data_IF_069968627237
#
_entry.id   IF_069968627237
#
_cell.length_a   1.000
_cell.length_b   1.000
_cell.length_c   1.000
_cell.angle_alpha   90.00
_cell.angle_beta   90.00
_cell.angle_gamma   90.00
#
_symmetry.space_group_name_H-M   'P 1'
#
loop_
_entity.id
_entity.type
_entity.pdbx_description
1 polymer ?
#
# COMPACT_ATOMS: atom_id res chain seq x y z
N UNK A 1 -18.46 75.39 -8.64
CA UNK A 1 -17.45 74.98 -9.09
C UNK A 1 -16.19 75.31 -7.60
N UNK A 2 -16.08 74.37 -6.74
CA UNK A 2 -15.60 74.07 -5.54
C UNK A 2 -14.20 73.11 -6.24
N UNK A 3 -12.88 73.34 -6.45
CA UNK A 3 -12.11 72.80 -6.45
C UNK A 3 -11.59 72.18 -5.12
N UNK A 4 -11.17 71.17 -4.84
CA UNK A 4 -10.16 70.88 -3.50
C UNK A 4 -8.89 70.09 -3.70
N UNK A 5 -8.27 70.52 -3.44
CA UNK A 5 -6.60 70.36 -3.71
C UNK A 5 -6.06 69.30 -2.80
N UNK A 6 -5.50 68.39 -3.09
CA UNK A 6 -5.33 67.02 -2.31
C UNK A 6 -4.08 67.45 -1.74
N UNK A 7 -3.50 67.64 -0.49
CA UNK A 7 -2.06 67.91 -0.33
C UNK A 7 -1.28 66.37 -0.04
N UNK A 8 -0.29 66.35 -0.91
CA UNK A 8 0.40 65.21 -0.50
C UNK A 8 0.98 64.91 0.71
N UNK A 9 0.96 64.56 1.73
CA UNK A 9 1.78 63.88 2.22
C UNK A 9 3.26 62.57 2.36
N UNK A 10 4.06 63.05 2.36
CA UNK A 10 5.43 62.27 2.61
C UNK A 10 5.95 61.58 3.54
N UNK A 11 5.64 59.97 3.64
CA UNK A 11 6.28 59.75 4.26
C UNK A 11 7.70 59.19 4.78
N UNK A 12 8.35 58.91 5.65
CA UNK A 12 9.63 59.04 5.72
C UNK A 12 10.27 56.95 5.78
N UNK A 13 10.89 56.99 4.45
CA UNK A 13 11.63 55.49 4.70
C UNK A 13 12.31 55.25 5.48
N UNK A 14 11.77 54.49 6.56
CA UNK A 14 12.92 54.27 7.20
C UNK A 14 13.73 53.01 6.45
N UNK A 15 15.19 53.33 6.37
CA UNK A 15 15.74 52.25 6.15
C UNK A 15 16.48 51.60 7.20
N UNK A 16 15.85 50.04 7.76
CA UNK A 16 16.34 49.10 8.44
C UNK A 16 17.51 48.78 7.61
N UNK A 17 18.59 48.48 8.81
CA UNK A 17 19.81 47.64 7.72
C UNK A 17 19.54 46.19 8.21
N UNK A 18 19.14 45.53 7.19
CA UNK A 18 19.33 44.05 7.19
C UNK A 18 20.98 43.68 7.35
N UNK A 19 21.00 43.13 8.71
CA UNK A 19 22.57 42.62 9.00
C UNK A 19 21.97 40.96 8.20
N UNK A 20 22.84 40.72 7.30
CA UNK A 20 23.13 39.16 6.82
C UNK A 20 24.14 38.98 7.73
N UNK A 21 23.62 37.68 8.81
CA UNK A 21 25.28 37.07 9.36
C UNK A 21 25.04 36.06 8.59
N UNK A 22 26.44 35.14 8.54
CA UNK A 22 25.95 34.00 7.38
C UNK A 22 25.36 32.96 7.81
N UNK A 23 24.67 32.73 6.97
CA UNK A 23 24.07 31.42 7.04
C UNK A 23 25.02 29.88 6.84
N UNK A 24 25.20 30.15 8.32
CA UNK A 24 25.53 28.31 8.11
C UNK A 24 24.50 27.44 7.14
N UNK A 25 24.89 27.04 6.10
CA UNK A 25 24.37 25.64 5.73
C UNK A 25 24.90 24.76 6.36
N UNK A 26 23.40 24.74 7.00
CA UNK A 26 23.10 23.12 7.49
C UNK A 26 23.48 22.34 6.44
N UNK A 27 24.42 21.66 6.60
CA UNK A 27 24.31 20.07 5.60
C UNK A 27 23.44 19.63 5.90
N UNK A 28 22.06 19.38 4.61
CA UNK A 28 21.16 18.48 4.93
C UNK A 28 22.04 17.32 5.41
N UNK A 29 21.35 16.55 6.75
CA UNK A 29 21.89 15.10 6.76
C UNK A 29 21.44 14.37 5.81
N UNK A 30 22.12 13.62 4.58
CA UNK A 30 22.21 13.13 3.57
C UNK A 30 21.40 11.54 4.05
N UNK A 31 20.33 11.41 4.11
CA UNK A 31 19.39 10.51 4.44
C UNK A 31 19.82 9.35 3.25
N UNK A 32 20.48 9.04 4.27
CA UNK A 32 20.60 7.31 2.82
C UNK A 32 19.62 6.30 3.34
N UNK A 33 19.14 6.40 1.87
CA UNK A 33 17.67 5.36 1.82
C UNK A 33 18.20 4.12 1.84
N UNK A 34 17.72 3.19 2.63
CA UNK A 34 17.97 1.89 2.65
C UNK A 34 17.01 1.15 2.21
N UNK A 35 17.62 -0.05 1.01
CA UNK A 35 17.02 -1.00 0.70
C UNK A 35 16.21 -1.81 1.39
N UNK A 36 14.84 -2.34 1.88
CA UNK A 36 15.07 -3.99 2.71
C UNK A 36 14.11 -4.57 1.97
N UNK A 37 13.78 -4.42 0.26
CA UNK A 37 13.70 -5.20 -0.20
C UNK A 37 14.74 -6.52 -0.93
N UNK A 38 15.79 -6.11 -0.45
CA UNK A 38 16.82 -7.09 -1.20
C UNK A 38 17.31 -7.89 0.25
N UNK A 39 17.76 -9.25 -0.12
CA UNK A 39 18.29 -10.09 1.52
C UNK A 39 19.17 -9.48 1.93
N UNK A 40 19.54 -8.13 2.05
CA UNK A 40 20.25 -7.29 2.49
C UNK A 40 19.97 -5.70 3.02
N UNK A 41 20.09 -5.65 3.39
CA UNK A 41 20.05 -4.27 3.79
C UNK A 41 21.46 -3.27 3.60
N UNK A 42 20.74 -2.82 2.26
CA UNK A 42 22.03 -2.01 1.41
C UNK A 42 21.39 -0.53 0.65
N UNK A 43 22.18 0.47 0.96
CA UNK A 43 21.95 1.81 -0.11
C UNK A 43 21.40 1.45 -1.02
N UNK A 44 20.52 2.44 -1.38
CA UNK A 44 19.68 2.45 -3.13
C UNK A 44 21.06 2.50 -3.87
N UNK A 45 22.04 2.96 -3.44
CA UNK A 45 23.20 3.54 -4.78
C UNK A 45 24.30 2.26 -5.22
N UNK A 46 24.28 1.25 -3.69
CA UNK A 46 25.05 0.31 -3.73
C UNK A 46 24.12 -1.08 -4.22
N UNK A 47 22.96 -1.23 -4.65
CA UNK A 47 22.10 -2.02 -4.72
C UNK A 47 22.28 -2.50 -6.67
N UNK A 48 22.62 -3.70 -6.53
CA UNK A 48 23.42 -3.85 -8.25
C UNK A 48 21.75 -4.33 -8.94
N UNK A 49 20.52 -3.61 -8.70
CA UNK A 49 19.24 -3.54 -9.52
C UNK A 49 18.94 -2.07 -9.49
N UNK A 50 17.76 -1.68 -10.67
CA UNK A 50 17.31 -1.05 -11.04
C UNK A 50 15.89 -0.35 -9.26
N UNK A 51 16.50 -0.48 -8.14
CA UNK A 51 15.80 -0.01 -7.25
C UNK A 51 15.49 1.57 -6.88
N UNK A 52 14.49 1.80 -6.77
CA UNK A 52 13.55 2.96 -5.87
C UNK A 52 13.34 3.08 -4.73
N UNK A 53 13.40 4.06 -3.90
CA UNK A 53 13.34 3.94 -2.45
C UNK A 53 11.44 5.15 -2.41
N UNK A 54 11.05 5.30 -1.83
CA UNK A 54 10.01 6.25 -1.41
C UNK A 54 9.76 5.87 -0.04
N UNK A 55 9.82 7.47 0.72
CA UNK A 55 9.68 7.12 2.09
C UNK A 55 8.76 7.60 2.40
N UNK A 56 8.49 7.04 3.38
CA UNK A 56 6.42 7.18 4.14
C UNK A 56 6.52 8.87 4.52
N UNK A 57 7.47 9.29 5.14
CA UNK A 57 7.35 10.88 4.87
C UNK A 57 7.24 11.63 3.74
N UNK A 58 7.48 11.32 2.56
CA UNK A 58 6.90 11.84 1.48
C UNK A 58 5.74 10.87 0.98
N UNK A 59 5.43 10.10 1.36
CA UNK A 59 4.13 9.78 0.87
C UNK A 59 3.11 10.18 1.57
N UNK A 60 3.35 10.42 3.07
CA UNK A 60 2.02 11.27 3.86
C UNK A 60 2.40 12.88 3.55
N UNK A 61 3.32 13.43 2.24
CA UNK A 61 3.23 14.87 2.57
C UNK A 61 1.68 15.31 1.15
N UNK A 62 1.32 16.44 1.59
CA UNK A 62 0.57 16.60 1.40
C UNK A 62 -0.63 15.94 0.23
N UNK A 63 -0.84 14.16 0.79
CA UNK A 63 -1.21 13.47 0.02
C UNK A 63 -2.83 13.19 0.99
N UNK A 64 -4.15 12.85 0.24
CA UNK A 64 -5.38 12.16 1.04
C UNK A 64 -4.56 10.83 1.95
N UNK A 65 -3.79 10.15 1.67
CA UNK A 65 -3.27 9.35 1.99
C UNK A 65 -4.48 7.83 1.80
N UNK A 66 -4.83 7.70 0.53
CA UNK A 66 -6.07 6.66 0.29
C UNK A 66 -5.37 5.43 -0.16
N UNK A 67 -4.98 5.51 -1.45
CA UNK A 67 -3.84 4.97 -2.15
C UNK A 67 -2.81 5.09 -2.73
N UNK A 68 -2.08 3.82 -2.98
CA UNK A 68 -0.58 3.69 -3.70
C UNK A 68 -0.23 4.58 -4.82
N UNK A 69 -1.51 5.12 -5.64
CA UNK A 69 -1.41 5.91 -6.63
C UNK A 69 -0.93 7.28 -6.54
N UNK A 70 -1.43 7.58 -5.05
CA UNK A 70 -1.25 9.43 -4.79
C UNK A 70 0.31 9.43 -4.66
N UNK A 71 1.38 8.09 -4.75
CA UNK A 71 2.43 8.30 -3.78
C UNK A 71 3.60 8.21 -4.52
N UNK A 72 2.98 7.07 -5.62
CA UNK A 72 4.39 6.18 -6.27
C UNK A 72 4.13 6.07 -7.61
N UNK A 73 3.45 7.53 -8.33
CA UNK A 73 3.64 7.96 -9.64
C UNK A 73 5.31 8.45 -10.12
N UNK A 74 5.60 8.74 -8.97
CA UNK A 74 6.85 9.45 -9.32
C UNK A 74 8.27 8.35 -9.99
N UNK A 75 7.73 7.14 -9.50
CA UNK A 75 8.43 6.47 -9.06
C UNK A 75 8.46 5.80 -10.98
N UNK A 76 10.36 5.99 -11.58
CA UNK A 76 10.35 6.04 -12.93
C UNK A 76 10.28 4.39 -13.54
N UNK A 77 9.39 4.01 -14.74
CA UNK A 77 9.13 2.86 -15.44
C UNK A 77 7.89 1.97 -14.15
N UNK A 78 7.40 2.62 -13.28
CA UNK A 78 6.14 2.15 -12.47
C UNK A 78 4.68 2.93 -13.13
N UNK A 79 3.94 2.50 -13.64
CA UNK A 79 2.57 3.06 -13.89
C UNK A 79 1.37 2.48 -13.14
N UNK A 80 0.58 3.42 -12.09
CA UNK A 80 -0.71 2.91 -11.61
C UNK A 80 -1.75 4.41 -11.79
N UNK A 81 -2.59 2.95 -11.86
CA UNK A 81 -3.46 3.70 -12.83
C UNK A 81 -4.94 3.17 -11.76
N UNK A 82 -5.05 4.83 -11.80
CA UNK A 82 -6.60 4.36 -10.89
C UNK A 82 -7.91 4.99 -11.54
N UNK A 83 -8.74 4.33 -11.41
CA UNK A 83 -9.90 4.47 -11.90
C UNK A 83 -10.93 5.52 -11.34
N UNK A 84 -10.41 6.08 -9.90
CA UNK A 84 -10.98 7.02 -8.92
C UNK A 84 -12.30 6.10 -9.04
N UNK A 85 -12.95 4.42 -8.45
CA UNK A 85 -13.70 4.07 -8.50
C UNK A 85 -13.18 2.71 -7.47
N UNK A 86 -13.36 3.14 -6.26
CA UNK A 86 -12.93 2.19 -5.13
C UNK A 86 -13.31 1.08 -4.62
N UNK A 87 -14.44 0.04 -5.57
CA UNK A 87 -14.73 -0.82 -6.30
C UNK A 87 -13.71 -1.95 -6.83
N UNK A 88 -12.95 -1.21 -7.71
CA UNK A 88 -12.08 -1.72 -8.37
C UNK A 88 -10.38 -1.39 -8.35
N UNK A 89 -9.65 -2.38 -8.01
CA UNK A 89 -8.54 -2.72 -7.87
C UNK A 89 -7.62 -1.65 -8.51
N UNK A 90 -6.35 -1.00 -7.96
CA UNK A 90 -5.18 -0.53 -8.55
C UNK A 90 -4.72 -1.26 -10.20
N UNK A 91 -4.70 -0.56 -10.72
CA UNK A 91 -4.07 -1.46 -11.63
C UNK A 91 -2.35 -0.97 -11.48
N UNK A 92 -1.15 -1.96 -11.80
CA UNK A 92 -0.02 -1.79 -11.41
C UNK A 92 0.72 -2.63 -12.65
N UNK A 93 1.74 -1.51 -13.62
CA UNK A 93 2.93 -1.92 -14.43
C UNK A 93 3.73 -1.82 -14.56
N UNK A 94 4.75 -2.28 -14.37
CA UNK A 94 6.51 -2.04 -13.89
C UNK A 94 7.09 -2.10 -15.65
N UNK A 95 7.30 -1.34 -16.36
CA UNK A 95 8.03 -1.69 -17.67
C UNK A 95 7.03 -2.61 -18.86
N UNK A 96 5.70 -2.26 -18.85
CA UNK A 96 4.67 -3.21 -19.05
C UNK A 96 4.20 -3.97 -18.71
N UNK A 97 5.28 -5.03 -17.88
CA UNK A 97 4.74 -6.16 -16.81
C UNK A 97 3.48 -5.79 -16.24
N UNK A 98 2.64 -6.42 -16.23
CA UNK A 98 1.13 -6.22 -15.26
C UNK A 98 0.06 -5.52 -16.28
N UNK A 99 0.82 -5.07 -17.40
CA UNK A 99 -0.33 -3.57 -17.97
C UNK A 99 -1.70 -4.78 -18.73
N UNK A 100 -1.55 -5.61 -18.83
CA UNK A 100 -2.74 -6.66 -19.55
C UNK A 100 -3.87 -7.32 -18.25
N UNK A 101 -3.53 -7.30 -17.09
CA UNK A 101 -4.29 -7.08 -16.02
C UNK A 101 -5.42 -6.32 -16.17
N UNK A 102 -6.45 -6.26 -16.39
CA UNK A 102 -7.56 -5.34 -16.13
C UNK A 102 -8.10 -5.03 -14.96
N UNK A 103 -8.12 -6.05 -14.03
CA UNK A 103 -8.52 -6.17 -12.70
C UNK A 103 -7.35 -6.83 -11.94
N UNK A 104 -6.50 -5.84 -10.74
CA UNK A 104 -5.57 -6.04 -9.83
C UNK A 104 -4.48 -6.36 -10.21
N UNK A 105 -3.43 -6.56 -9.63
CA UNK A 105 -2.28 -6.69 -9.88
C UNK A 105 -1.83 -7.94 -10.77
N UNK A 106 -0.94 -8.41 -11.36
CA UNK A 106 -0.46 -9.60 -12.20
C UNK A 106 1.30 -9.79 -12.26
N UNK A 107 2.00 -10.24 -12.01
CA UNK A 107 3.72 -9.72 -12.74
C UNK A 107 4.60 -9.29 -11.87
N UNK A 108 3.81 -9.14 -11.10
CA UNK A 108 4.23 -7.93 -9.85
C UNK A 108 4.35 -8.57 -8.39
N UNK A 109 5.61 -8.77 -7.85
CA UNK A 109 5.58 -9.25 -5.97
C UNK A 109 5.03 -8.58 -5.36
N UNK A 110 4.48 -8.75 -4.60
CA UNK A 110 4.04 -7.32 -3.33
C UNK A 110 4.08 -8.01 -2.02
N UNK A 111 4.61 -7.15 -0.99
CA UNK A 111 4.91 -7.64 0.00
C UNK A 111 4.44 -6.55 1.18
N UNK A 112 3.90 -6.29 2.24
CA UNK A 112 3.52 -5.91 3.55
C UNK A 112 4.36 -6.41 4.52
N UNK A 113 5.14 -6.05 5.01
CA UNK A 113 6.06 -6.27 6.18
C UNK A 113 6.86 -7.88 6.24
N UNK A 114 6.92 -8.20 4.93
CA UNK A 114 6.89 -9.56 4.17
C UNK A 114 6.52 -10.60 4.34
N UNK A 115 4.63 -10.63 4.79
CA UNK A 115 3.87 -11.30 4.28
C UNK A 115 3.23 -10.86 2.61
N UNK A 116 3.21 -12.07 1.98
CA UNK A 116 2.61 -11.66 0.51
C UNK A 116 1.36 -10.64 0.01
N UNK A 117 1.44 -9.69 -0.17
CA UNK A 117 0.19 -8.97 -1.04
C UNK A 117 -0.60 -9.53 -2.07
N UNK A 118 0.83 -10.45 -2.79
CA UNK A 118 0.37 -10.95 -3.59
C UNK A 118 0.59 -12.46 -3.57
N UNK A 119 -0.83 -12.91 -3.96
CA UNK A 119 -1.25 -14.60 -3.79
C UNK A 119 -0.37 -15.52 -4.77
N UNK A 120 -0.05 -16.79 -4.17
CA UNK A 120 0.33 -17.91 -5.08
C UNK A 120 0.16 -18.30 -6.28
N UNK A 121 -1.07 -17.42 -6.95
CA UNK A 121 -2.19 -17.58 -7.79
C UNK A 121 -1.34 -15.98 -8.64
N UNK A 122 -0.50 -15.71 -8.07
CA UNK A 122 -0.01 -14.30 -8.87
C UNK A 122 -0.84 -13.19 -8.72
N UNK A 123 -1.90 -13.27 -8.40
CA UNK A 123 -2.67 -11.73 -8.21
C UNK A 123 -2.37 -11.20 -7.02
N UNK A 124 -2.29 -10.10 -7.48
CA UNK A 124 -1.90 -9.18 -6.26
C UNK A 124 -2.71 -8.39 -6.20
N UNK A 125 -2.76 -7.51 -4.40
CA UNK A 125 -4.07 -6.70 -4.08
C UNK A 125 -3.47 -5.69 -2.85
N UNK A 126 -3.99 -4.59 -3.32
CA UNK A 126 -3.30 -3.25 -2.60
C UNK A 126 -4.29 -2.68 -1.70
N UNK A 127 -5.73 -3.46 -1.58
CA UNK A 127 -6.78 -2.86 -0.55
C UNK A 127 -6.33 -2.86 0.78
N UNK A 128 -5.57 -3.06 1.61
CA UNK A 128 -5.22 -4.07 2.98
C UNK A 128 -3.74 -3.10 3.46
N UNK A 129 -3.12 -1.97 2.28
CA UNK A 129 -2.10 -1.20 2.72
C UNK A 129 -2.57 0.07 2.76
N UNK A 130 -2.16 0.87 4.49
CA UNK A 130 -2.55 1.72 5.17
C UNK A 130 -1.36 2.41 5.01
N UNK A 131 -1.55 3.56 3.81
CA UNK A 131 -0.52 4.81 4.02
C UNK A 131 -0.17 5.41 5.00
N UNK A 132 -0.92 5.48 6.08
CA UNK A 132 -0.68 5.90 7.55
C UNK A 132 0.46 5.40 8.32
N UNK A 133 0.85 4.20 8.02
CA UNK A 133 1.65 3.56 8.81
C UNK A 133 2.79 3.04 8.20
N UNK A 134 3.28 3.70 6.98
CA UNK A 134 4.23 3.18 6.03
C UNK A 134 5.49 4.00 6.30
N UNK A 135 6.36 3.36 6.36
CA UNK A 135 8.16 3.47 6.30
C UNK A 135 8.52 3.85 5.54
N UNK A 136 8.66 2.60 4.69
CA UNK A 136 8.96 3.00 2.83
C UNK A 136 8.55 2.33 2.14
N UNK A 137 8.49 2.43 0.45
CA UNK A 137 8.21 1.17 -0.22
C UNK A 137 9.58 1.29 -1.10
N UNK A 138 9.59 0.26 -1.32
CA UNK A 138 10.85 -0.25 -1.84
C UNK A 138 10.27 -0.79 -3.80
N UNK A 139 10.37 -0.17 -4.41
CA UNK A 139 9.75 -0.95 -5.92
C UNK A 139 11.24 -1.26 -6.69
N UNK A 140 11.36 -2.53 -6.43
CA UNK A 140 12.75 -3.36 -7.72
C UNK A 140 11.76 -3.81 -8.70
N UNK A 141 12.65 -3.33 -10.04
CA UNK A 141 12.13 -3.32 -11.74
C UNK A 141 13.50 -4.08 -11.75
N UNK A 142 12.26 -5.12 -12.56
CA UNK A 142 13.25 -6.62 -13.40
C UNK A 142 12.85 -7.71 -12.89
N UNK A 143 13.60 -8.47 -13.79
CA UNK A 143 13.03 -10.03 -13.38
C UNK A 143 13.65 -10.75 -11.81
N UNK A 144 12.89 -10.56 -10.47
CA UNK A 144 13.72 -11.10 -9.59
C UNK A 144 13.06 -12.59 -9.16
N UNK A 145 12.68 -13.65 -10.46
CA UNK A 145 12.03 -14.53 -10.07
C UNK A 145 13.12 -15.76 -9.55
N UNK A 146 14.07 -15.44 -9.21
CA UNK A 146 14.92 -16.22 -8.64
C UNK A 146 15.07 -16.06 -7.08
N UNK A 147 14.49 -14.82 -6.66
CA UNK A 147 14.43 -14.42 -5.39
C UNK A 147 13.01 -14.75 -4.54
N UNK A 148 11.66 -14.15 -5.26
CA UNK A 148 10.70 -14.03 -5.16
C UNK A 148 9.65 -14.64 -6.13
N UNK A 149 9.80 -15.62 -6.65
CA UNK A 149 9.06 -16.29 -7.49
C UNK A 149 8.49 -15.48 -8.60
N UNK A 150 6.97 -15.68 -8.73
CA UNK A 150 6.55 -14.77 -9.73
C UNK A 150 6.81 -13.54 -9.71
N UNK A 151 7.59 -13.04 -9.75
CA UNK A 151 7.85 -11.29 -10.14
C UNK A 151 8.70 -11.23 -11.14
N UNK A 152 7.90 -11.26 -12.78
CA UNK A 152 8.58 -11.14 -13.78
C UNK A 152 9.09 -9.43 -14.16
N UNK A 153 7.76 -8.54 -13.74
CA UNK A 153 8.20 -7.45 -13.61
C UNK A 153 8.59 -6.40 -12.77
N UNK A 154 9.06 -7.02 -11.16
CA UNK A 154 9.35 -6.47 -10.60
C UNK A 154 9.07 -7.29 -8.97
N UNK A 155 9.48 -6.72 -8.07
CA UNK A 155 8.46 -6.59 -6.54
C UNK A 155 8.94 -5.18 -5.74
N UNK A 156 7.74 -5.00 -5.32
CA UNK A 156 7.33 -3.50 -4.54
C UNK A 156 7.13 -4.30 -3.11
N UNK A 157 7.82 -3.76 -1.82
CA UNK A 157 8.21 -4.37 -0.58
C UNK A 157 7.84 -3.14 0.18
N UNK A 158 6.34 -3.36 0.88
CA UNK A 158 5.93 -1.99 1.86
C UNK A 158 6.57 -2.47 2.77
N UNK A 159 7.36 -1.45 3.76
CA UNK A 159 7.76 -1.18 5.37
C UNK A 159 6.79 -0.92 5.78
N UNK A 160 6.03 -1.14 7.03
CA UNK A 160 5.34 -0.31 8.20
C UNK A 160 6.32 0.08 9.21
N UNK A 161 5.76 1.57 9.42
CA UNK A 161 6.99 1.72 11.00
C UNK A 161 7.09 0.81 12.27
N UNK A 162 8.05 0.94 12.35
CA UNK A 162 8.52 0.40 13.89
C UNK A 162 8.81 1.29 15.12
N UNK A 163 8.55 0.67 15.80
CA UNK A 163 9.09 1.70 16.95
C UNK A 163 10.05 2.13 17.78
N UNK A 164 9.96 3.54 17.72
CA UNK A 164 11.15 4.57 18.11
C UNK A 164 11.17 5.16 19.58
N UNK A 165 11.89 6.14 20.08
CA UNK A 165 11.56 6.66 21.30
C UNK A 165 12.49 8.34 20.82
N UNK A 166 11.61 9.20 21.47
CA UNK A 166 10.20 8.79 22.48
C UNK A 166 9.50 8.05 21.76
N UNK A 167 8.35 7.41 22.17
CA UNK A 167 6.93 6.98 22.34
C UNK A 167 6.00 8.22 21.34
N UNK A 168 5.55 7.99 20.50
CA UNK A 168 4.58 8.92 19.87
C UNK A 168 2.91 8.67 19.37
N UNK A 169 2.31 9.60 19.48
CA UNK A 169 0.82 9.50 18.97
C UNK A 169 0.74 10.59 18.38
N UNK A 170 0.07 9.58 16.78
CA UNK A 170 -0.34 10.69 15.70
C UNK A 170 -1.84 10.66 15.52
N UNK A 171 -2.45 11.97 15.31
CA UNK A 171 -3.96 11.87 14.80
C UNK A 171 -3.79 12.63 13.87
N UNK A 172 -4.68 12.14 12.72
CA UNK A 172 -4.39 12.72 11.52
C UNK A 172 -5.92 12.48 10.96
N UNK A 173 -6.38 13.85 10.23
CA UNK A 173 -8.20 13.89 9.45
C UNK A 173 -7.61 14.64 8.38
N UNK A 174 -8.39 14.24 6.83
CA UNK A 174 -8.31 14.25 5.68
C UNK A 174 -9.85 14.74 5.34
N UNK A 175 -10.65 16.22 5.13
CA UNK A 175 -11.60 16.50 4.60
C UNK A 175 -11.50 16.99 2.76
N UNK A 176 -12.35 16.43 2.01
CA UNK A 176 -12.25 16.54 1.00
C UNK A 176 -13.77 16.77 -0.38
N UNK A 177 -13.30 16.78 -1.37
CA UNK A 177 -14.97 16.85 -2.43
C UNK A 177 -15.75 15.93 -1.98
N UNK A 178 -17.17 15.77 -2.42
CA UNK A 178 -18.04 14.61 -2.35
C UNK A 178 -17.89 14.15 -0.20
N UNK A 179 -18.15 14.86 0.03
CA UNK A 179 -18.24 14.34 1.57
C UNK A 179 -17.04 13.09 2.07
N UNK A 180 -15.87 13.12 1.54
CA UNK A 180 -14.55 12.75 1.46
C UNK A 180 -13.93 12.60 2.91
N UNK A 181 -14.03 12.01 3.54
CA UNK A 181 -13.44 11.75 5.24
C UNK A 181 -12.37 11.01 5.05
N UNK A 182 -11.37 11.05 6.05
CA UNK A 182 -10.29 10.10 6.50
C UNK A 182 -9.95 10.45 7.93
N UNK A 183 -9.77 9.74 9.08
CA UNK A 183 -9.44 9.39 10.20
C UNK A 183 -8.40 8.68 9.86
N UNK A 184 -7.27 9.13 10.88
CA UNK A 184 -5.78 7.99 11.08
C UNK A 184 -5.58 8.18 12.79
N UNK A 185 -5.23 6.99 13.56
CA UNK A 185 -4.42 7.64 14.52
C UNK A 185 -3.54 6.43 14.31
N UNK A 186 -1.88 6.70 15.17
CA UNK A 186 -1.18 5.89 15.33
C UNK A 186 -0.01 6.43 16.21
N UNK A 187 0.40 4.99 17.28
CA UNK A 187 0.76 5.27 17.90
C UNK A 187 2.35 4.11 18.14
N UNK A 188 3.36 4.67 17.97
CA UNK A 188 4.55 4.03 18.29
C UNK A 188 5.26 3.82 19.03
N UNK A 189 6.20 3.65 19.79
CA UNK A 189 6.99 3.86 20.69
C UNK A 189 7.97 2.34 21.09
N UNK A 190 9.14 2.50 21.63
CA UNK A 190 10.04 1.67 22.34
C UNK A 190 10.10 1.72 23.81
N UNK A 191 10.69 0.34 24.25
CA UNK A 191 11.56 0.28 25.73
C UNK A 191 12.74 -0.66 25.25
N UNK A 192 13.62 0.61 26.12
CA UNK A 192 15.02 -0.04 25.98
C UNK A 192 15.64 0.75 24.49
N UNK A 193 16.74 0.34 24.07
CA UNK A 193 17.90 0.99 22.62
C UNK A 193 17.57 -0.01 21.37
N UNK A 194 16.79 -1.07 21.48
CA UNK A 194 16.75 -2.23 21.03
C UNK A 194 18.30 -3.30 20.70
N UNK A 195 18.63 -3.12 21.55
CA UNK A 195 20.36 -3.78 21.51
C UNK A 195 20.09 -4.89 23.10
N UNK A 196 19.43 -4.86 23.71
CA UNK A 196 19.60 -5.68 24.92
C UNK A 196 18.15 -6.76 25.16
N UNK A 197 18.22 -7.98 25.59
CA UNK A 197 17.08 -8.73 25.92
C UNK A 197 15.79 -7.91 26.27
N UNK A 198 14.97 -8.01 25.67
CA UNK A 198 13.76 -7.66 26.53
C UNK A 198 13.50 -6.34 26.20
N UNK A 199 14.23 -5.78 25.28
CA UNK A 199 13.53 -4.74 24.72
C UNK A 199 12.38 -4.87 23.64
N UNK A 200 11.77 -3.70 23.75
CA UNK A 200 10.29 -3.77 22.87
C UNK A 200 10.52 -2.75 22.59
N UNK A 201 9.45 -3.10 20.98
CA UNK A 201 9.21 -2.04 20.07
C UNK A 201 7.90 -2.35 19.26
N UNK A 202 7.47 -0.93 19.28
CA UNK A 202 5.58 -1.25 18.69
C UNK A 202 5.61 0.14 17.84
N UNK A 203 4.38 -0.76 16.49
CA UNK A 203 3.41 0.10 16.06
C UNK A 203 2.30 -0.29 16.47
N UNK A 204 1.35 0.78 16.11
CA UNK A 204 -0.01 0.41 16.48
C UNK A 204 -0.73 1.64 15.43
N UNK A 205 -1.46 0.98 14.50
CA UNK A 205 -2.28 2.25 13.74
C UNK A 205 -3.82 1.75 13.37
N UNK A 206 -4.37 2.96 12.87
CA UNK A 206 -5.49 2.25 12.97
C UNK A 206 -6.53 4.20 11.78
N UNK A 207 -7.18 3.58 10.86
CA UNK A 207 -7.68 4.44 9.79
C UNK A 207 -9.35 4.25 8.98
N UNK A 208 -9.79 5.15 9.03
CA UNK A 208 -11.18 5.54 8.29
C UNK A 208 -11.43 5.69 6.94
N UNK A 209 -11.48 5.58 6.22
CA UNK A 209 -12.19 6.56 5.07
C UNK A 209 -13.16 6.64 4.40
N UNK A 210 -14.10 7.13 4.37
CA UNK A 210 -15.66 7.05 3.41
C UNK A 210 -15.78 8.20 2.76
N UNK A 211 -16.55 8.14 1.82
CA UNK A 211 -16.84 9.01 0.83
C UNK A 211 -18.00 8.73 -0.06
N UNK A 212 -18.96 10.10 -0.60
CA UNK A 212 -20.04 9.75 -1.33
C UNK A 212 -19.64 9.32 -2.65
N UNK A 213 -18.69 9.93 -3.12
CA UNK A 213 -18.30 9.73 -4.74
C UNK A 213 -18.30 10.79 -5.47
N UNK A 214 -18.01 11.25 -7.09
CA UNK A 214 -18.16 12.15 -7.27
C UNK A 214 -19.74 11.51 -8.23
N UNK A 215 -19.22 10.45 -9.17
CA UNK A 215 -20.72 9.82 -9.08
C UNK A 215 -22.02 9.27 -8.26
N UNK A 216 -22.92 9.12 -9.03
CA UNK A 216 -23.80 8.41 -8.48
C UNK A 216 -23.76 6.84 -8.28
N UNK A 217 -24.14 6.33 -7.15
CA UNK A 217 -23.58 5.02 -6.83
C UNK A 217 -22.00 4.56 -6.83
N UNK A 218 -21.52 5.43 -6.30
CA UNK A 218 -19.34 5.72 -5.65
C UNK A 218 -19.03 5.62 -4.78
N UNK A 219 -20.40 5.73 -3.26
CA UNK A 219 -19.55 5.81 -2.31
C UNK A 219 -18.60 4.46 -1.79
N UNK A 220 -17.82 5.05 -1.06
CA UNK A 220 -17.01 3.72 -0.09
C UNK A 220 -16.94 4.22 1.22
N UNK A 221 -16.33 3.06 1.71
CA UNK A 221 -16.43 2.90 3.29
C UNK A 221 -14.81 2.36 3.24
N UNK A 222 -13.89 2.51 4.09
CA UNK A 222 -12.39 1.38 4.31
C UNK A 222 -12.18 1.47 5.79
N UNK A 223 -11.83 0.50 6.47
CA UNK A 223 -11.28 0.32 7.73
C UNK A 223 -10.06 -0.28 7.34
N UNK A 224 -9.29 0.09 8.26
CA UNK A 224 -7.50 -0.63 8.28
C UNK A 224 -6.67 -0.65 9.60
N UNK A 225 -6.35 -1.74 10.24
CA UNK A 225 -5.49 -1.29 11.69
C UNK A 225 -4.70 -2.51 11.50
N UNK A 226 -3.20 -2.21 11.73
CA UNK A 226 -2.41 -2.63 11.57
C UNK A 226 -1.47 -2.46 13.38
N UNK A 227 -0.74 -3.41 13.13
CA UNK A 227 -0.02 -3.95 14.36
C UNK A 227 1.29 -4.75 14.15
N UNK A 228 2.58 -3.67 14.45
CA UNK A 228 3.50 -4.34 14.65
C UNK A 228 4.22 -4.59 15.76
N UNK A 229 5.14 -5.25 16.16
CA UNK A 229 6.05 -5.60 17.75
C UNK A 229 6.95 -6.46 17.96
N UNK A 230 7.78 -5.87 17.76
CA UNK A 230 9.11 -6.04 18.38
C UNK A 230 9.53 -6.63 19.24
N UNK A 231 10.29 -7.73 19.47
CA UNK A 231 10.92 -8.03 20.86
C UNK A 231 11.97 -8.92 20.45
N UNK A 232 13.48 -8.40 21.58
CA UNK A 232 14.45 -8.54 21.32
C UNK A 232 14.81 -9.64 22.54
N UNK A 233 15.00 -11.13 21.92
CA UNK A 233 15.09 -12.12 22.85
C UNK A 233 16.03 -12.49 23.95
N UNK A 234 17.61 -11.49 22.96
CA UNK A 234 18.68 -11.64 23.42
C UNK A 234 19.06 -10.94 22.38
N UNK A 235 20.88 -10.68 22.99
CA UNK A 235 21.52 -9.92 21.76
C UNK A 235 21.84 -10.10 20.46
N UNK A 236 21.71 -10.74 20.05
CA UNK A 236 21.73 -11.42 18.38
C UNK A 236 20.22 -11.87 18.10
N UNK A 237 19.33 -12.39 18.27
CA UNK A 237 17.99 -12.12 18.09
C UNK A 237 16.62 -11.60 18.50
N UNK A 238 15.65 -11.17 17.37
CA UNK A 238 14.64 -10.59 17.51
C UNK A 238 13.55 -11.29 16.90
N UNK A 239 12.43 -11.39 17.87
CA UNK A 239 10.99 -11.60 17.11
C UNK A 239 9.98 -10.28 16.88
N UNK A 240 9.34 -10.33 15.21
CA UNK A 240 8.90 -9.82 15.41
C UNK A 240 7.27 -9.93 14.89
N UNK A 241 6.16 -9.73 15.38
CA UNK A 241 4.72 -10.05 15.44
C UNK A 241 3.72 -9.10 14.69
N UNK A 242 3.35 -9.16 13.49
CA UNK A 242 2.83 -8.34 12.22
C UNK A 242 1.42 -8.94 12.39
N UNK A 243 0.25 -7.52 12.15
CA UNK A 243 -0.80 -8.10 12.35
C UNK A 243 -1.10 -6.93 11.13
N UNK A 244 -2.84 -7.25 10.23
CA UNK A 244 -2.58 -6.43 9.46
C UNK A 244 -4.77 -6.60 9.03
N UNK A 245 -5.40 -6.15 9.25
CA UNK A 245 -6.69 -6.35 9.02
C UNK A 245 -7.35 -5.06 7.69
N UNK A 246 -8.48 -5.26 6.97
CA UNK A 246 -9.10 -4.02 6.20
C UNK A 246 -10.79 -4.68 6.44
N UNK A 247 -11.24 -4.02 6.30
CA UNK A 247 -12.73 -4.04 6.26
C UNK A 247 -13.02 -2.83 5.09
N UNK A 248 -13.63 -3.30 3.94
CA UNK A 248 -13.80 -2.22 2.72
C UNK A 248 -15.33 -2.66 1.95
N UNK A 249 -16.44 -2.10 1.92
CA UNK A 249 -17.31 -1.47 0.82
C UNK A 249 -17.29 -0.17 0.34
N UNK A 250 -17.56 -0.79 -1.28
CA UNK A 250 -17.25 0.68 -2.37
C UNK A 250 -18.39 -0.13 -3.05
N UNK A 251 -19.23 0.95 -3.53
CA UNK A 251 -20.33 0.81 -4.78
C UNK A 251 -19.30 1.28 -5.91
N UNK A 252 -20.05 0.88 -7.08
CA UNK A 252 -19.39 0.68 -8.39
C UNK A 252 -20.33 1.26 -9.40
N UNK A 253 -19.83 2.27 -9.93
CA UNK A 253 -20.88 2.99 -10.37
C UNK A 253 -20.87 2.87 -12.23
N UNK A 254 -19.84 1.41 -12.56
CA UNK A 254 -19.39 1.30 -13.88
C UNK A 254 -18.91 2.37 -14.80
N UNK A 255 -18.92 1.60 -15.98
CA UNK A 255 -18.26 2.54 -17.31
C UNK A 255 -19.40 3.80 -17.72
N UNK A 256 -19.22 4.36 -18.40
CA UNK A 256 -19.92 5.04 -19.12
C UNK A 256 -19.71 4.96 -20.44
N UNK A 257 -20.55 4.97 -21.22
CA UNK A 257 -20.48 5.40 -22.91
C UNK A 257 -20.05 6.89 -22.83
N UNK A 258 -19.38 7.30 -24.19
CA UNK A 258 -19.24 8.76 -24.61
C UNK A 258 -20.69 9.52 -24.74
N UNK A 259 -21.36 9.12 -25.23
CA UNK A 259 -22.78 9.75 -25.08
C UNK A 259 -23.40 9.78 -23.87
N UNK A 260 -23.34 9.13 -22.53
CA UNK A 260 -23.85 9.25 -21.12
C UNK A 260 -22.58 9.78 -20.98
N UNK A 261 -21.69 9.93 -20.84
CA UNK A 261 -20.59 10.86 -20.45
C UNK A 261 -21.16 12.26 -20.55
N UNK A 262 -21.33 12.35 -22.14
CA UNK A 262 -21.72 13.79 -22.30
C UNK A 262 -23.39 14.34 -21.91
N UNK A 263 -24.23 13.29 -21.55
CA UNK A 263 -25.44 13.99 -20.93
C UNK A 263 -25.46 14.26 -19.66
N UNK A 264 -24.91 13.84 -18.72
CA UNK A 264 -24.59 13.33 -17.42
C UNK A 264 -23.24 12.59 -16.79
N UNK A 265 -21.98 12.90 -16.87
CA UNK A 265 -21.02 12.58 -16.47
C UNK A 265 -21.15 12.11 -14.71
N UNK A 266 -22.04 12.32 -14.38
CA UNK A 266 -22.28 12.15 -12.56
C UNK A 266 -23.33 10.80 -13.11
N UNK A 267 -23.59 10.14 -13.42
CA UNK A 267 -25.04 8.78 -13.51
C UNK A 267 -23.87 8.02 -13.39
N UNK A 268 -24.91 6.69 -13.18
CA UNK A 268 -24.75 5.34 -13.22
C UNK A 268 -25.65 4.46 -13.19
N UNK A 269 -26.11 4.06 -14.39
CA UNK A 269 -27.35 3.51 -15.28
C UNK A 269 -26.69 2.37 -15.06
N UNK A 270 -25.78 1.68 -14.55
CA UNK A 270 -25.53 0.08 -14.80
C UNK A 270 -25.58 -0.24 -13.01
N UNK A 271 -25.06 1.10 -11.94
CA UNK A 271 -25.09 1.05 -10.88
C UNK A 271 -26.29 0.70 -10.27
N UNK A 272 -27.38 1.59 -10.64
CA UNK A 272 -28.48 1.61 -10.37
C UNK A 272 -29.18 0.45 -10.97
N UNK A 273 -28.98 -0.16 -11.89
CA UNK A 273 -29.88 -1.44 -12.38
C UNK A 273 -29.23 -2.50 -11.97
N UNK A 274 -28.03 -2.62 -11.44
CA UNK A 274 -27.68 -4.23 -10.88
C UNK A 274 -27.16 -3.69 -9.78
N UNK A 275 -27.09 -3.11 -8.76
CA UNK A 275 -26.47 -2.37 -7.51
C UNK A 275 -24.92 -2.79 -7.29
N UNK A 276 -24.16 -2.76 -8.13
CA UNK A 276 -23.14 -3.21 -8.51
C UNK A 276 -21.88 -2.35 -7.41
N UNK A 277 -21.79 -3.41 -6.67
CA UNK A 277 -20.44 -3.22 -5.40
C UNK A 277 -19.84 -4.43 -5.24
N UNK A 278 -18.70 -3.89 -4.42
CA UNK A 278 -17.77 -4.91 -3.56
C UNK A 278 -17.68 -4.69 -2.34
N UNK A 279 -17.35 -5.85 -1.73
CA UNK A 279 -17.01 -5.85 -0.21
C UNK A 279 -16.09 -6.49 0.03
N UNK A 280 -15.42 -6.53 0.89
CA UNK A 280 -13.87 -7.24 1.40
C UNK A 280 -13.29 -7.28 2.67
N UNK A 281 -13.23 -8.36 2.97
CA UNK A 281 -12.44 -8.58 4.49
C UNK A 281 -11.46 -8.93 4.30
N UNK A 282 -10.33 -9.11 5.03
CA UNK A 282 -8.93 -9.74 5.49
C UNK A 282 -8.32 -9.42 6.70
N UNK A 283 -7.83 -10.49 6.95
CA UNK A 283 -7.63 -10.47 8.02
C UNK A 283 -6.28 -11.58 7.92
N UNK A 284 -4.98 -10.78 8.47
CA UNK A 284 -3.38 -11.53 8.69
C UNK A 284 -2.63 -11.28 9.41
N UNK A 285 -1.86 -12.70 9.83
CA UNK A 285 -0.53 -12.24 11.25
C UNK A 285 0.35 -12.64 10.56
N UNK A 286 1.67 -12.35 11.17
CA UNK A 286 2.84 -13.08 10.89
C UNK A 286 3.85 -13.12 11.86
N UNK A 287 4.81 -14.07 11.98
CA UNK A 287 5.86 -14.23 12.86
C UNK A 287 6.65 -14.16 12.57
N UNK A 288 7.81 -13.47 12.58
CA UNK A 288 9.31 -13.60 11.77
C UNK A 288 10.62 -13.12 12.94
N UNK A 289 10.56 -14.46 12.30
CA UNK A 289 12.30 -14.31 13.68
C UNK A 289 14.03 -13.87 13.21
N UNK A 290 14.30 -13.22 13.49
CA UNK A 290 15.71 -12.67 12.62
C UNK A 290 17.03 -13.34 13.94
N UNK A 291 17.85 -13.93 13.17
CA UNK A 291 19.10 -14.12 14.49
C UNK A 291 20.45 -14.01 13.62
N UNK A 292 21.28 -13.25 14.66
CA UNK A 292 22.90 -13.48 14.03
C UNK A 292 23.09 -14.27 14.49
N UNK A 293 23.84 -15.64 13.04
CA UNK A 293 24.51 -16.80 13.81
C UNK A 293 25.63 -16.24 14.29
N UNK A 294 26.16 -15.56 13.51
CA UNK A 294 27.76 -15.23 13.65
C UNK A 294 28.19 -13.78 12.84
N UNK A 295 29.56 -13.77 12.83
CA UNK A 295 29.65 -12.27 12.57
C UNK A 295 29.49 -11.88 11.00
N UNK A 296 29.30 -13.24 10.44
CA UNK A 296 29.33 -13.31 8.88
C UNK A 296 27.82 -14.00 8.42
N UNK A 297 26.88 -14.71 9.26
CA UNK A 297 26.17 -15.48 9.18
C UNK A 297 24.49 -14.99 9.90
N UNK A 298 23.55 -14.31 9.02
CA UNK A 298 22.19 -14.05 9.39
C UNK A 298 21.32 -15.50 8.93
N UNK A 299 20.33 -15.46 9.88
CA UNK A 299 18.99 -16.02 9.51
C UNK A 299 17.84 -15.46 9.78
N UNK A 300 16.73 -15.39 9.13
CA UNK A 300 15.46 -15.05 9.05
C UNK A 300 14.15 -16.19 8.60
N UNK A 301 13.60 -16.21 9.48
CA UNK A 301 12.51 -17.16 9.24
C UNK A 301 11.21 -16.34 9.42
N UNK A 302 9.99 -16.06 8.57
CA UNK A 302 8.62 -15.69 8.38
C UNK A 302 7.58 -16.74 8.43
N UNK A 303 6.77 -16.37 9.17
CA UNK A 303 5.16 -17.47 9.13
C UNK A 303 4.34 -16.71 8.74
N UNK A 304 3.63 -16.91 8.19
CA UNK A 304 2.36 -16.12 8.07
C UNK A 304 1.03 -17.32 7.77
N UNK A 305 -0.13 -16.35 8.00
CA UNK A 305 -1.61 -17.13 7.93
C UNK A 305 -2.10 -15.73 7.22
N UNK A 306 -3.21 -16.09 6.43
CA UNK A 306 -4.52 -14.72 6.73
C UNK A 306 -5.95 -15.49 5.61
N UNK A 307 -6.83 -14.81 5.75
CA UNK A 307 -7.86 -15.44 5.39
C UNK A 307 -8.32 -13.94 4.68
N UNK A 308 -8.62 -13.93 3.47
CA UNK A 308 -9.60 -12.96 2.89
C UNK A 308 -10.99 -13.52 2.16
N UNK A 309 -12.00 -12.82 2.65
CA UNK A 309 -13.36 -12.56 2.13
C UNK A 309 -13.64 -11.62 0.80
N UNK A 310 -14.11 -11.85 -0.25
CA UNK A 310 -14.82 -11.10 -1.27
C UNK A 310 -16.07 -11.21 -1.58
N UNK A 311 -16.66 -10.38 -1.60
CA UNK A 311 -18.21 -10.47 -2.95
C UNK A 311 -18.03 -9.07 -3.83
N UNK A 312 -18.29 -9.23 -4.91
CA UNK A 312 -18.87 -8.55 -5.84
C UNK A 312 -19.95 -8.31 -6.93
N UNK A 313 -20.41 -7.89 -6.82
CA UNK A 313 -21.52 -7.56 -7.79
C UNK A 313 -21.66 -6.75 -8.77
N UNK A 314 -21.65 -7.47 -10.48
CA UNK A 314 -21.36 -6.81 -11.26
C UNK A 314 -23.04 -6.92 -12.12
N UNK A 315 -22.39 -6.04 -13.26
CA UNK A 315 -23.30 -5.66 -14.19
C UNK A 315 -23.27 -6.43 -15.61
N UNK A 316 -23.53 -7.59 -15.03
CA UNK A 316 -23.44 -8.96 -16.05
C UNK A 316 -25.10 -8.73 -17.14
N UNK A 317 -25.22 -8.55 -18.37
CA UNK A 317 -26.58 -8.74 -18.57
C UNK A 317 -27.63 -9.82 -18.86
N UNK A 318 -28.94 -9.84 -17.56
CA UNK A 318 -29.31 -11.03 -17.76
C UNK A 318 -29.09 -12.00 -18.22
N UNK A 319 -29.39 -12.01 -20.21
CA UNK A 319 -29.61 -12.54 -20.89
C UNK A 319 -28.02 -13.41 -20.85
N UNK A 320 -26.86 -13.01 -21.05
CA UNK A 320 -25.89 -13.86 -20.23
C UNK A 320 -25.58 -14.66 -19.18
N UNK A 321 -26.45 -14.29 -18.32
CA UNK A 321 -26.57 -14.97 -17.08
C UNK A 321 -27.05 -16.34 -17.09
N UNK A 322 -28.57 -15.94 -17.99
CA UNK A 322 -29.46 -16.90 -17.78
C UNK A 322 -29.53 -17.97 -18.56
N UNK A 323 -29.04 -17.57 -20.18
CA UNK A 323 -29.30 -18.14 -21.05
C UNK A 323 -27.66 -18.89 -21.67
N UNK A 324 -26.93 -18.85 -21.01
CA UNK A 324 -25.01 -19.27 -20.96
C UNK A 324 -25.28 -20.16 -19.50
N UNK A 325 -25.59 -21.28 -19.71
CA UNK A 325 -25.31 -22.69 -18.69
C UNK A 325 -23.58 -22.95 -18.04
N UNK A 326 -22.69 -21.87 -18.97
CA UNK A 326 -21.15 -22.21 -19.08
C UNK A 326 -20.70 -21.04 -18.05
N UNK A 327 -21.99 -19.75 -17.52
CA UNK A 327 -21.53 -18.28 -17.04
C UNK A 327 -21.62 -18.44 -15.39
N UNK A 328 -20.98 -18.15 -14.55
CA UNK A 328 -20.79 -18.31 -13.22
C UNK A 328 -21.63 -17.39 -12.94
N UNK A 329 -22.90 -16.55 -13.79
CA UNK A 329 -23.51 -15.25 -12.87
C UNK A 329 -22.99 -13.84 -12.73
N UNK A 330 -23.68 -13.12 -12.10
CA UNK A 330 -23.15 -12.00 -11.83
C UNK A 330 -22.48 -11.41 -11.04
N UNK A 331 -22.98 -12.39 -9.54
CA UNK A 331 -22.13 -12.49 -8.42
C UNK A 331 -21.03 -13.01 -8.47
N UNK A 332 -20.21 -12.75 -7.67
CA UNK A 332 -18.53 -13.57 -7.48
C UNK A 332 -18.26 -13.71 -5.20
N UNK A 333 -18.52 -14.24 -4.78
CA UNK A 333 -18.60 -14.50 -3.55
C UNK A 333 -17.32 -15.73 -3.55
N UNK A 334 -16.01 -15.32 -3.05
CA UNK A 334 -14.85 -15.91 -2.94
C UNK A 334 -14.38 -15.70 -1.63
N UNK A 335 -13.89 -16.93 -0.97
CA UNK A 335 -13.62 -16.99 0.21
C UNK A 335 -11.86 -17.22 0.01
N UNK A 336 -10.74 -17.39 0.50
CA UNK A 336 -9.32 -17.53 0.76
C UNK A 336 -8.66 -17.59 1.97
N UNK A 337 -7.96 -19.02 2.38
CA UNK A 337 -6.99 -18.81 2.89
C UNK A 337 -5.76 -18.85 2.40
N UNK A 338 -4.78 -18.55 3.07
CA UNK A 338 -3.29 -18.48 2.53
C UNK A 338 -2.16 -18.42 3.63
N UNK A 339 -1.55 -19.42 3.92
CA UNK A 339 -0.35 -19.08 5.06
C UNK A 339 1.03 -19.69 3.66
N UNK A 340 2.06 -19.22 5.14
CA UNK A 340 3.48 -19.51 4.28
C UNK A 340 4.73 -19.52 5.07
N UNK A 341 5.91 -20.39 4.72
CA UNK A 341 7.21 -20.07 5.33
C UNK A 341 7.84 -19.45 4.74
N UNK A 342 8.76 -18.63 4.93
CA UNK A 342 9.86 -18.14 4.10
C UNK A 342 11.36 -17.85 4.86
N UNK A 343 12.37 -18.75 4.64
CA UNK A 343 13.65 -19.12 5.41
C UNK A 343 14.63 -18.61 4.51
N UNK A 344 15.45 -17.61 5.19
CA UNK A 344 16.44 -17.19 4.39
C UNK A 344 18.18 -17.16 5.07
N UNK A 345 19.24 -17.78 5.08
CA UNK A 345 20.29 -17.73 5.10
C UNK A 345 21.07 -17.23 4.52
N UNK A 346 21.57 -16.06 5.17
CA UNK A 346 22.65 -14.73 4.45
C UNK A 346 24.27 -15.05 5.14
N UNK A 347 25.37 -15.79 4.23
CA UNK A 347 26.36 -15.93 4.45
C UNK A 347 27.58 -14.74 4.19
N UNK A 348 28.28 -13.64 4.99
CA UNK A 348 28.69 -12.37 4.38
C UNK A 348 30.69 -12.85 4.40
N UNK A 349 31.50 -13.07 3.54
CA UNK A 349 32.70 -13.54 3.21
C UNK A 349 33.31 -13.17 2.35
N UNK A 350 34.78 -13.04 2.30
CA UNK A 350 35.68 -12.47 1.26
C UNK A 350 36.32 -13.76 0.49
N UNK A 351 36.34 -14.01 -0.66
CA UNK A 351 36.90 -14.33 -1.13
C UNK A 351 38.13 -14.02 -2.25
N UNK A 352 38.05 -12.94 -3.35
CA UNK A 352 39.28 -11.98 -3.54
C UNK A 352 38.67 -10.54 -3.35
N UNK A 353 37.14 -10.73 -3.40
CA UNK A 353 36.36 -9.49 -3.37
C UNK A 353 35.11 -9.61 -2.10
N UNK A 354 34.57 -8.99 -1.28
CA UNK A 354 33.67 -9.37 -0.54
C UNK A 354 32.45 -9.83 -1.04
N UNK A 355 31.94 -11.17 -0.60
CA UNK A 355 31.10 -11.90 -1.01
C UNK A 355 29.71 -11.72 -0.25
N UNK A 356 28.39 -12.04 -0.77
CA UNK A 356 27.35 -11.70 0.06
C UNK A 356 26.49 -13.52 -0.48
N UNK A 357 26.82 -14.21 -0.21
CA UNK A 357 25.36 -15.39 -0.45
C UNK A 357 24.30 -15.67 0.25
N UNK A 358 23.20 -16.07 -0.48
CA UNK A 358 22.16 -16.05 0.52
C UNK A 358 21.07 -16.99 -0.53
N UNK A 359 20.79 -17.70 0.83
CA UNK A 359 19.64 -19.14 0.23
C UNK A 359 18.47 -19.42 0.81
N UNK A 360 17.62 -19.57 0.45
CA UNK A 360 17.05 -19.67 1.52
C UNK A 360 15.21 -20.65 0.48
N UNK A 361 14.32 -21.00 1.32
CA UNK A 361 13.13 -21.83 1.05
C UNK A 361 11.75 -20.96 1.17
N UNK A 362 11.06 -20.90 0.18
CA UNK A 362 9.66 -21.10 0.14
C UNK A 362 8.87 -21.82 0.28
N UNK A 363 7.96 -21.82 0.88
CA UNK A 363 6.82 -22.34 0.42
C UNK A 363 5.26 -21.51 1.01
N UNK A 364 4.70 -21.59 0.18
CA UNK A 364 3.67 -21.35 -0.06
C UNK A 364 2.08 -21.88 0.02
N UNK A 365 0.96 -21.73 0.65
CA UNK A 365 0.06 -22.48 0.20
C UNK A 365 -1.42 -21.59 -0.33
N UNK A 366 -2.35 -21.86 -0.43
CA UNK A 366 -3.77 -21.23 -0.83
C UNK A 366 -4.84 -21.69 -1.40
N UNK A 367 -5.85 -22.04 -0.79
CA UNK A 367 -7.11 -22.47 -0.58
C UNK A 367 -7.76 -21.92 -1.20
N UNK A 368 -8.99 -21.88 -2.34
CA UNK A 368 -10.00 -21.18 -2.66
C UNK A 368 -11.15 -21.03 -2.91
N UNK A 369 -12.11 -21.16 -2.15
CA UNK A 369 -13.86 -21.35 -2.06
C UNK A 369 -14.42 -19.90 -3.12
N UNK A 370 -14.82 -20.07 -4.26
CA UNK A 370 -15.34 -19.52 -4.91
C UNK A 370 -16.68 -19.87 -5.55
N UNK A 371 -17.59 -19.38 -5.55
CA UNK A 371 -19.15 -19.24 -5.96
C UNK A 371 -19.33 -18.39 -7.02
N UNK A 372 -20.40 -18.34 -8.02
CA UNK A 372 -20.55 -17.22 -8.78
C UNK A 372 -22.45 -17.59 -8.15
N UNK A 373 -22.90 -16.37 -8.30
CA UNK A 373 -24.46 -16.66 -8.31
C UNK A 373 -25.17 -15.34 -9.31
N UNK A 374 -26.77 -15.55 -9.45
CA UNK A 374 -27.12 -14.44 -10.79
C UNK A 374 -27.22 -13.33 -9.74
N UNK A 375 -27.17 -12.01 -10.49
CA UNK A 375 -27.53 -10.81 -10.34
C UNK A 375 -28.45 -9.91 -11.28
N UNK A 376 -29.23 -10.26 -11.29
CA UNK A 376 -30.64 -9.81 -12.30
C UNK A 376 -30.67 -8.44 -11.83
N UNK A 377 -31.50 -7.57 -12.97
CA UNK A 377 -32.03 -6.33 -13.08
C UNK A 377 -32.83 -6.44 -11.24
N UNK A 378 -32.64 -5.22 -10.48
CA UNK A 378 -33.84 -5.03 -9.62
C UNK A 378 -35.25 -4.77 -10.09
N UNK A 379 -35.29 -4.54 -11.11
CA UNK A 379 -36.62 -4.24 -12.16
C UNK A 379 -37.23 -5.31 -12.45
N UNK A 380 -36.57 -6.72 -12.23
CA UNK A 380 -36.62 -8.05 -13.15
C UNK A 380 -37.48 -9.06 -11.73
N UNK A 381 -37.46 -8.26 -10.38
CA UNK A 381 -37.85 -9.23 -9.19
C UNK A 381 -38.89 -8.62 -8.92
N UNK A 382 -39.88 -9.24 -9.56
CA UNK A 382 -41.46 -8.93 -9.10
C UNK A 382 -41.70 -10.22 -8.92
#
# INVERSE_FOLDING_TARGET
>A
MKIITARKASLPLLFVPVIFGPLSAMAADEQTLIVSATPQTVSELDTPAAVSVVSGEDMRHATPRINLSESLGSVPGLQIQNRQNYAQDLQLSVRGFGARSTFGVRGIRMYVDGIPATMPDGQGQTSNIDLNSIQSVDVLRGPFSALYGNASGGVININTQTGQQPATIEASSYYGSYGTWRYGMKATGAVGDGTQAGDVDYAVSTTRFTTHGYRDHSGARKNLANAKLGVRIDDVSKLTLIFNSVDMKANDPGGLSYQEWQNNPRQSPRGDQYNTRKTIKQTQAGIRYDRQLSEQDDLSVMMYAGEREMTQYQSIPDTTQTENPAHSGGVIDMQRHYQGIDTRWTHRGELLVPVTFTTGLNYENMSENRRGYENLDRKSVV
#
